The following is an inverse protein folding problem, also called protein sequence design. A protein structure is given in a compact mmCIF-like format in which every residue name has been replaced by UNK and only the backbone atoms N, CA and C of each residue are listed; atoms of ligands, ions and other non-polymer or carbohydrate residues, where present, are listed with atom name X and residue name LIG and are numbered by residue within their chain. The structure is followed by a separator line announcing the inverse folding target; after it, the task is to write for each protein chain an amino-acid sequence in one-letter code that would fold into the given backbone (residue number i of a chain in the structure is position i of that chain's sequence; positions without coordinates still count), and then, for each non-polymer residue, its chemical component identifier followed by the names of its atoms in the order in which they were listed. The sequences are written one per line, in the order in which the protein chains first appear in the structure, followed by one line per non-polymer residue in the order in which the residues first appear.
data_IF_630194564220
#
_entry.id   IF_630194564220
#
_cell.length_a   1.000
_cell.length_b   1.000
_cell.length_c   1.000
_cell.angle_alpha   90.00
_cell.angle_beta   90.00
_cell.angle_gamma   90.00
#
_symmetry.space_group_name_H-M   'P 1'
#
loop_
_entity.id
_entity.type
_entity.pdbx_description
1 polymer ?
#
# COMPACT_ATOMS: atom_id res chain seq x y z
N UNK A 1 19.97 10.04 17.71
CA UNK A 1 18.74 11.16 17.97
C UNK A 1 17.84 10.33 17.28
N UNK A 2 15.97 10.40 17.75
CA UNK A 2 15.40 9.42 16.80
C UNK A 2 14.40 10.67 16.06
N UNK A 3 14.93 10.62 14.90
CA UNK A 3 13.70 11.36 13.59
C UNK A 3 12.76 11.13 13.41
N UNK A 4 11.73 11.42 13.80
CA UNK A 4 10.14 11.47 12.78
C UNK A 4 10.58 11.60 11.33
N UNK A 5 10.13 10.81 10.13
CA UNK A 5 9.94 11.09 9.00
C UNK A 5 8.83 11.21 9.00
N UNK A 6 8.64 12.53 8.14
CA UNK A 6 7.03 12.46 7.82
C UNK A 6 6.88 12.16 6.11
N UNK A 7 5.34 11.61 5.71
CA UNK A 7 5.33 11.06 3.97
C UNK A 7 3.87 11.74 3.99
N UNK A 8 3.88 12.27 3.04
CA UNK A 8 2.49 13.32 2.53
C UNK A 8 1.95 11.94 1.39
N UNK A 9 0.60 11.84 2.05
CA UNK A 9 -0.26 11.26 0.89
C UNK A 9 -0.52 11.66 0.19
N UNK A 10 -0.57 11.06 -1.43
CA UNK A 10 -1.42 11.80 -2.81
C UNK A 10 -2.42 11.86 -2.67
N UNK A 11 -3.81 11.32 -2.34
CA UNK A 11 -4.69 10.81 -2.02
C UNK A 11 -5.86 12.27 -2.39
N UNK A 12 -6.54 11.82 -3.21
CA UNK A 12 -7.21 13.22 -3.77
C UNK A 12 -6.74 14.07 -4.78
N UNK A 13 -5.38 13.88 -4.83
CA UNK A 13 -4.16 14.42 -5.81
C UNK A 13 -4.28 13.79 -6.86
N UNK A 14 -4.82 14.26 -7.97
CA UNK A 14 -4.75 13.55 -9.63
C UNK A 14 -3.25 13.63 -10.08
N UNK A 15 -2.50 13.07 -10.80
CA UNK A 15 -1.47 13.23 -11.43
C UNK A 15 -1.16 13.06 -12.52
N UNK A 16 -2.42 13.67 -13.34
CA UNK A 16 -2.56 14.06 -14.56
C UNK A 16 -2.03 13.05 -15.48
N UNK A 17 -2.36 13.29 -16.99
CA UNK A 17 -1.32 13.06 -17.70
C UNK A 17 -0.09 12.65 -17.77
N UNK A 18 0.49 11.27 -17.62
CA UNK A 18 1.85 10.61 -17.21
C UNK A 18 2.34 11.53 -16.20
N UNK A 19 1.36 11.47 -15.06
CA UNK A 19 2.21 12.01 -13.32
C UNK A 19 2.08 13.82 -13.34
N UNK A 20 2.73 14.08 -14.46
CA UNK A 20 3.16 15.93 -14.92
C UNK A 20 2.87 16.62 -13.52
N UNK A 21 1.64 16.62 -12.67
CA UNK A 21 1.30 17.02 -11.89
C UNK A 21 1.71 16.91 -10.44
N UNK A 22 1.98 16.05 -10.29
CA UNK A 22 2.36 15.51 -9.58
C UNK A 22 4.40 15.37 -9.40
N UNK A 23 5.12 15.53 -10.61
CA UNK A 23 6.23 15.82 -11.01
C UNK A 23 6.79 17.44 -10.83
N UNK A 24 5.51 18.42 -10.81
CA UNK A 24 5.69 19.51 -10.87
C UNK A 24 5.81 19.59 -8.94
N UNK A 25 4.41 19.58 -8.18
CA UNK A 25 4.13 19.18 -6.69
C UNK A 25 5.68 18.59 -5.84
N UNK A 26 5.98 17.25 -6.12
CA UNK A 26 7.23 16.63 -5.30
C UNK A 26 8.32 17.21 -4.84
N UNK A 27 8.73 18.37 -5.99
CA UNK A 27 10.14 19.01 -5.22
C UNK A 27 9.57 19.78 -4.26
N UNK A 28 8.58 20.34 -4.27
CA UNK A 28 7.63 21.43 -3.28
C UNK A 28 7.69 20.45 -2.20
N UNK A 29 6.97 19.19 -2.08
CA UNK A 29 6.85 18.62 -0.64
C UNK A 29 8.29 18.37 0.03
N UNK A 30 9.59 17.73 -0.70
CA UNK A 30 11.00 17.66 -0.34
C UNK A 30 11.30 19.14 0.05
N UNK A 31 11.27 20.09 -0.26
CA UNK A 31 10.88 21.10 0.42
C UNK A 31 10.68 21.67 1.38
N UNK A 32 9.32 20.95 1.71
CA UNK A 32 8.93 21.01 2.88
C UNK A 32 9.50 20.36 4.14
N UNK A 33 10.64 19.44 3.68
CA UNK A 33 10.68 19.04 4.67
C UNK A 33 10.04 17.13 4.59
N UNK A 34 9.07 16.89 3.72
CA UNK A 34 8.88 15.65 3.73
C UNK A 34 9.92 14.75 3.45
N UNK A 35 10.32 13.36 3.92
CA UNK A 35 10.73 12.44 3.40
C UNK A 35 10.37 11.42 1.99
N UNK A 36 8.92 11.65 1.96
CA UNK A 36 8.63 10.83 0.81
C UNK A 36 7.23 11.23 0.76
N UNK A 37 6.46 9.89 0.14
CA UNK A 37 4.97 10.38 -0.23
C UNK A 37 4.44 9.01 -0.16
N UNK A 38 2.83 8.73 0.01
CA UNK A 38 2.21 7.62 0.13
C UNK A 38 1.54 7.46 -1.14
N UNK A 39 1.35 6.55 -1.30
CA UNK A 39 0.83 6.34 -2.98
C UNK A 39 -0.24 4.70 -2.95
N UNK A 40 -1.31 4.54 -3.67
CA UNK A 40 -1.43 3.28 -4.20
C UNK A 40 -1.27 2.74 -5.33
N UNK A 41 -1.28 1.77 -5.50
CA UNK A 41 -0.98 0.84 -6.70
C UNK A 41 -2.25 0.44 -7.77
N UNK A 42 -2.82 0.40 -7.02
CA UNK A 42 -4.63 0.04 -7.68
C UNK A 42 -5.37 1.49 -8.35
N UNK A 43 -5.13 1.45 -9.87
CA UNK A 43 -5.74 2.41 -10.75
C UNK A 43 -4.69 2.84 -11.42
N UNK A 44 -3.70 2.35 -10.82
CA UNK A 44 -2.30 3.39 -11.73
C UNK A 44 -1.65 2.76 -12.88
N UNK A 45 -1.60 3.24 -13.75
CA UNK A 45 -0.68 3.25 -15.09
C UNK A 45 0.85 3.07 -14.80
N UNK A 46 2.05 2.43 -15.54
CA UNK A 46 3.05 3.36 -15.55
C UNK A 46 3.84 3.35 -14.18
N UNK A 47 3.43 2.38 -12.88
CA UNK A 47 4.33 2.59 -11.48
C UNK A 47 5.67 2.87 -12.05
N UNK A 48 6.47 2.43 -13.14
CA UNK A 48 8.04 3.06 -13.07
C UNK A 48 7.96 4.67 -13.59
N UNK A 49 6.65 5.22 -13.93
CA UNK A 49 7.31 6.84 -13.61
C UNK A 49 7.35 7.26 -12.78
N UNK A 50 6.30 6.61 -11.87
CA UNK A 50 6.18 7.19 -10.24
C UNK A 50 7.16 7.10 -9.54
N UNK A 51 7.87 5.67 -9.71
CA UNK A 51 9.35 5.80 -9.04
C UNK A 51 10.46 7.10 -9.78
N UNK A 52 10.08 7.07 -11.02
CA UNK A 52 11.47 8.24 -11.21
C UNK A 52 11.21 9.35 -10.91
N UNK A 53 9.78 9.80 -11.17
CA UNK A 53 9.55 11.37 -10.20
C UNK A 53 9.89 11.37 -8.75
N UNK A 54 9.48 10.36 -8.06
CA UNK A 54 10.19 10.17 -6.66
C UNK A 54 11.58 10.39 -6.80
N UNK A 55 12.76 9.40 -7.48
CA UNK A 55 14.31 9.29 -7.56
C UNK A 55 14.13 10.92 -7.89
N UNK A 56 13.89 11.62 -8.58
CA UNK A 56 13.84 12.50 -9.20
C UNK A 56 13.93 14.12 -8.03
N UNK A 57 13.22 14.11 -7.59
CA UNK A 57 12.62 14.46 -6.40
C UNK A 57 13.21 14.31 -4.72
N UNK A 58 13.81 13.36 -4.97
CA UNK A 58 14.59 12.32 -3.78
C UNK A 58 13.51 12.31 -2.17
N UNK A 59 12.42 11.97 -2.67
CA UNK A 59 11.44 11.71 -2.24
C UNK A 59 11.13 9.93 -2.28
N UNK A 60 11.01 9.33 -0.87
CA UNK A 60 10.84 7.77 -0.58
C UNK A 60 9.22 7.51 -0.61
N UNK A 61 9.41 5.89 -0.92
CA UNK A 61 7.53 5.75 -1.26
C UNK A 61 6.89 4.77 -0.76
N UNK A 62 5.96 5.24 -0.02
CA UNK A 62 5.22 4.25 1.23
C UNK A 62 3.73 3.68 0.03
N UNK A 63 3.63 2.41 -0.08
CA UNK A 63 2.89 1.97 -1.09
C UNK A 63 1.60 1.56 0.29
N UNK A 64 0.15 2.04 -0.43
CA UNK A 64 -1.05 2.06 0.57
C UNK A 64 -1.96 0.46 -0.46
N UNK A 65 -1.58 -0.55 -0.13
CA UNK A 65 -2.45 -1.36 -1.08
C UNK A 65 -3.87 -1.32 -0.32
N UNK A 66 -4.69 -1.49 -0.91
CA UNK A 66 -6.11 -1.92 -0.69
C UNK A 66 -6.80 -3.24 -1.72
N UNK A 67 -7.56 -4.59 -0.73
CA UNK A 67 -7.82 -5.48 -1.19
C UNK A 67 -9.04 -5.04 -1.90
N UNK A 68 -8.91 -4.95 -3.53
CA UNK A 68 -9.90 -5.09 -4.22
C UNK A 68 -11.19 -5.71 -3.67
N UNK A 69 -11.25 -6.78 -2.79
CA UNK A 69 -12.59 -6.87 -2.09
C UNK A 69 -13.43 -6.12 -0.93
N UNK A 70 -12.66 -5.17 -0.56
CA UNK A 70 -13.07 -3.60 0.06
C UNK A 70 -13.96 -2.74 -0.69
N UNK A 71 -14.15 -2.90 -2.12
CA UNK A 71 -14.99 -1.84 -2.54
C UNK A 71 -14.33 -0.66 -3.29
N UNK A 72 -12.75 -0.38 -3.47
CA UNK A 72 -12.16 0.84 -3.51
C UNK A 72 -10.71 0.26 -4.39
N UNK A 73 -10.32 1.74 -5.04
CA UNK A 73 -11.34 2.70 -5.62
C UNK A 73 -11.77 2.31 -7.29
N UNK A 74 -11.35 0.68 -7.38
CA UNK A 74 -12.03 0.10 -8.88
C UNK A 74 -12.57 -0.70 -8.84
N UNK A 75 -13.55 -0.79 -7.38
CA UNK A 75 -14.62 -2.00 -7.52
C UNK A 75 -15.81 -1.15 -6.88
N UNK A 76 -16.18 -0.94 -8.62
CA UNK A 76 -17.91 -0.79 -8.39
C UNK A 76 -18.66 -2.16 -8.13
N UNK A 77 -19.62 -2.23 -7.00
CA UNK A 77 -20.65 -3.41 -6.57
C UNK A 77 -20.38 -4.30 -5.58
N UNK A 78 -21.43 -4.53 -4.76
CA UNK A 78 -21.64 -5.06 -3.59
C UNK A 78 -20.05 -6.16 -3.36
N UNK A 79 -19.82 -6.05 -2.03
CA UNK A 79 -18.40 -6.85 -2.03
C UNK A 79 -18.83 -8.62 -2.36
N UNK A 80 -17.62 -9.09 -3.03
CA UNK A 80 -17.64 -10.20 -3.55
C UNK A 80 -18.01 -11.68 -2.09
N UNK A 81 -18.97 -12.22 -2.11
CA UNK A 81 -19.36 -13.29 -1.32
C UNK A 81 -18.53 -14.37 -1.66
N UNK A 82 -17.86 -15.16 -0.44
CA UNK A 82 -17.73 -16.46 -0.84
C UNK A 82 -15.95 -16.76 -0.53
N UNK A 83 -15.60 -15.41 -0.43
CA UNK A 83 -14.03 -15.35 -0.43
C UNK A 83 -13.47 -15.74 0.58
N UNK A 84 -12.30 -16.53 0.60
CA UNK A 84 -11.81 -17.45 1.57
C UNK A 84 -10.50 -16.75 1.75
N UNK A 85 -9.71 -16.98 2.68
CA UNK A 85 -8.38 -16.31 3.63
C UNK A 85 -7.29 -16.85 2.08
N UNK A 86 -7.59 -18.17 1.22
CA UNK A 86 -6.34 -18.22 0.41
C UNK A 86 -6.29 -17.23 -0.31
N UNK A 87 -7.79 -16.34 -1.32
CA UNK A 87 -7.76 -15.85 -1.91
C UNK A 87 -7.78 -14.73 -1.51
N UNK A 88 -7.86 -14.02 -0.81
CA UNK A 88 -6.44 -13.06 0.08
C UNK A 88 -5.09 -13.03 -0.34
N UNK A 89 -4.96 -13.84 0.22
CA UNK A 89 -3.58 -14.49 0.24
C UNK A 89 -2.79 -13.77 -0.88
N UNK A 90 -3.22 -14.77 -2.11
CA UNK A 90 -2.84 -14.91 -3.63
C UNK A 90 -3.13 -13.43 -4.39
N UNK A 91 -4.06 -12.33 -3.85
CA UNK A 91 -3.96 -11.00 -4.32
C UNK A 91 -3.06 -10.59 -3.81
N UNK A 92 -2.67 -10.82 -2.18
CA UNK A 92 -1.68 -9.63 -1.42
C UNK A 92 -0.10 -9.94 -1.88
N UNK A 93 -0.21 -11.57 -2.17
CA UNK A 93 1.48 -11.77 -3.24
C UNK A 93 1.20 -11.02 -4.16
N UNK A 94 0.37 -11.31 -5.24
CA UNK A 94 0.26 -10.49 -6.15
C UNK A 94 0.79 -8.99 -6.35
N UNK A 95 -0.13 -8.12 -5.73
CA UNK A 95 0.36 -7.02 -5.19
C UNK A 95 1.56 -6.73 -4.63
N UNK A 96 2.40 -7.22 -3.85
CA UNK A 96 3.84 -7.18 -3.32
C UNK A 96 4.61 -7.48 -4.57
N UNK A 97 4.55 -8.31 -5.42
CA UNK A 97 5.22 -8.25 -6.69
C UNK A 97 5.18 -7.31 -8.01
N UNK A 98 3.89 -6.62 -7.61
CA UNK A 98 3.46 -5.28 -8.55
C UNK A 98 4.30 -4.09 -7.57
N UNK A 99 4.29 -4.30 -6.25
CA UNK A 99 4.86 -2.92 -5.34
C UNK A 99 6.34 -2.71 -5.51
N UNK A 100 7.08 -3.82 -5.65
CA UNK A 100 8.71 -4.34 -6.00
C UNK A 100 8.81 -2.88 -6.99
N UNK A 101 8.03 -2.79 -7.74
CA UNK A 101 8.43 -1.60 -9.16
C UNK A 101 8.78 -0.06 -8.42
N UNK A 102 7.78 -0.04 -7.34
CA UNK A 102 8.02 1.33 -6.68
C UNK A 102 9.57 1.78 -5.72
N UNK A 103 9.88 0.37 -5.71
CA UNK A 103 10.88 0.07 -4.50
C UNK A 103 10.24 1.07 -3.18
N UNK A 104 9.43 0.60 -2.86
CA UNK A 104 9.09 1.27 -1.05
C UNK A 104 9.57 0.75 0.26
N UNK A 105 9.53 2.12 1.16
CA UNK A 105 10.22 1.88 2.28
C UNK A 105 9.20 1.47 3.14
N UNK A 106 8.01 1.10 2.93
CA UNK A 106 6.82 0.64 3.89
C UNK A 106 5.70 0.19 2.79
N UNK A 107 5.16 -0.57 3.32
CA UNK A 107 3.81 -1.33 2.35
C UNK A 107 2.80 -1.28 3.83
N UNK A 108 1.64 -0.41 3.68
CA UNK A 108 0.54 -0.52 4.37
C UNK A 108 -0.64 -1.19 3.30
N UNK A 109 -0.82 -2.14 3.96
CA UNK A 109 -1.87 -3.07 3.61
C UNK A 109 -3.73 -3.52 4.73
N UNK A 110 -4.43 -2.58 3.56
CA UNK A 110 -5.65 -2.78 3.87
C UNK A 110 -6.27 -3.76 3.30
N UNK A 111 -6.00 -5.19 4.02
CA UNK A 111 -6.09 -6.54 2.81
C UNK A 111 -7.00 -7.91 3.78
N UNK A 112 -7.59 -7.37 5.11
CA UNK A 112 -8.03 -8.53 5.92
C UNK A 112 -9.66 -8.68 5.27
N UNK A 113 -10.37 -9.35 6.68
CA UNK A 113 -11.99 -8.90 6.02
C UNK A 113 -12.67 -9.23 7.88
N UNK A 114 -13.35 -7.98 8.21
CA UNK A 114 -14.33 -7.65 9.04
C UNK A 114 -15.25 -9.06 9.29
N UNK A 115 -15.22 -9.83 8.56
CA UNK A 115 -16.24 -11.00 8.28
C UNK A 115 -15.97 -12.09 8.57
N UNK A 116 -14.44 -12.41 9.02
CA UNK A 116 -13.36 -13.12 9.26
C UNK A 116 -13.48 -13.60 10.86
N UNK A 117 -13.60 -14.91 11.03
CA UNK A 117 -13.04 -15.70 12.53
C UNK A 117 -11.76 -15.24 12.56
N UNK A 118 -11.47 -14.93 14.31
CA UNK A 118 -9.96 -15.10 14.73
C UNK A 118 -9.67 -15.80 14.34
N UNK A 119 -9.90 -16.99 14.15
CA UNK A 119 -9.13 -18.45 13.31
C UNK A 119 -8.72 -17.89 11.61
N UNK A 120 -9.69 -17.24 11.24
CA UNK A 120 -9.40 -17.10 10.03
C UNK A 120 -8.50 -15.66 9.74
N UNK A 121 -8.52 -14.96 10.21
CA UNK A 121 -7.73 -13.59 10.81
C UNK A 121 -6.53 -14.11 10.84
N UNK A 122 -5.89 -15.30 12.06
CA UNK A 122 -4.66 -15.52 12.38
C UNK A 122 -4.29 -16.67 11.33
N UNK A 123 -5.05 -17.31 10.02
CA UNK A 123 -4.75 -17.87 9.33
C UNK A 123 -3.93 -16.76 8.20
N UNK A 124 -4.64 -15.93 7.94
CA UNK A 124 -4.56 -14.98 7.17
C UNK A 124 -2.94 -14.25 7.38
N UNK A 125 -2.83 -13.76 8.75
CA UNK A 125 -1.53 -13.01 9.04
C UNK A 125 -0.50 -13.86 8.90
N UNK A 126 -0.79 -15.60 9.28
CA UNK A 126 0.95 -16.05 9.28
C UNK A 126 0.89 -16.63 7.92
N UNK A 127 -0.23 -16.59 7.11
CA UNK A 127 -0.19 -16.45 5.63
C UNK A 127 0.88 -15.44 4.84
N UNK A 128 0.31 -13.81 5.48
CA UNK A 128 0.88 -12.98 4.46
C UNK A 128 2.93 -13.19 5.54
N UNK A 129 2.70 -13.56 6.69
CA UNK A 129 4.59 -13.59 6.77
C UNK A 129 5.00 -13.95 5.63
N UNK A 130 4.48 -15.54 5.62
CA UNK A 130 5.27 -16.60 4.48
C UNK A 130 5.37 -15.14 3.37
N UNK A 131 4.46 -14.96 2.83
CA UNK A 131 4.33 -14.56 1.26
C UNK A 131 5.48 -13.47 1.54
N UNK A 132 5.40 -12.94 2.78
CA UNK A 132 6.29 -11.51 2.40
C UNK A 132 7.82 -11.78 2.55
N UNK A 133 8.17 -13.59 3.25
CA UNK A 133 9.64 -13.77 3.13
C UNK A 133 9.77 -14.39 1.76
N UNK A 134 8.75 -15.06 1.09
CA UNK A 134 8.89 -15.75 -0.47
C UNK A 134 9.34 -14.96 -1.45
N UNK A 135 8.55 -13.59 -1.44
CA UNK A 135 8.39 -12.50 -2.17
C UNK A 135 9.84 -11.55 -1.75
N UNK A 136 9.85 -11.43 -0.58
CA UNK A 136 11.11 -10.55 -0.23
C UNK A 136 10.60 -9.10 -0.04
N UNK A 137 9.46 -8.79 0.46
CA UNK A 137 9.49 -7.51 0.43
C UNK A 137 7.98 -7.70 1.77
N UNK A 138 7.80 -7.12 2.85
CA UNK A 138 7.41 -7.07 3.89
C UNK A 138 5.88 -6.23 3.79
N UNK A 139 4.78 -6.74 3.41
CA UNK A 139 3.62 -5.62 3.59
C UNK A 139 3.12 -5.72 5.21
N UNK A 140 1.86 -4.76 5.78
CA UNK A 140 1.98 -4.71 7.19
C UNK A 140 0.28 -4.41 7.28
N UNK A 141 -0.26 -5.71 6.97
CA UNK A 141 -1.39 -5.92 6.56
C UNK A 141 -2.30 -5.78 7.98
N UNK A 142 -3.20 -4.89 7.46
CA UNK A 142 -4.61 -4.65 8.78
C UNK A 142 -6.12 -4.95 7.99
N UNK A 143 -6.20 -5.74 9.35
CA UNK A 143 -8.14 -5.60 9.28
C UNK A 143 -8.60 -3.94 9.47
N UNK A 144 -10.01 -3.68 8.75
CA UNK A 144 -10.58 -2.29 9.45
C UNK A 144 -11.24 -2.50 10.94
N UNK A 145 -11.07 -3.87 11.71
CA UNK A 145 -11.16 -3.74 12.96
C UNK A 145 -9.93 -4.24 13.67
N UNK A 146 -8.55 -4.46 13.39
CA UNK A 146 -7.53 -4.53 13.05
C UNK A 146 -7.00 -3.47 13.35
N UNK A 147 -7.39 -2.56 13.00
CA UNK A 147 -6.19 -0.97 13.31
C UNK A 147 -6.08 -0.59 15.03
N UNK A 148 -6.13 -1.63 15.69
CA UNK A 148 -5.89 -2.02 16.79
C UNK A 148 -4.59 -2.67 17.05
N UNK A 149 -4.12 -3.88 16.08
CA UNK A 149 -3.07 -4.83 16.68
C UNK A 149 -1.88 -4.62 16.24
N UNK A 150 -1.69 -3.48 14.87
CA UNK A 150 -0.57 -3.18 14.28
C UNK A 150 0.07 -1.48 14.74
N UNK A 151 -0.60 -0.83 15.36
CA UNK A 151 -0.43 0.52 15.84
C UNK A 151 0.24 0.15 17.12
N UNK A 152 0.79 -0.84 17.09
CA UNK A 152 1.93 -0.65 18.42
C UNK A 152 3.80 -0.30 17.82
N UNK A 153 4.02 0.87 17.99
CA UNK A 153 5.25 1.30 18.62
C UNK A 153 6.25 -0.18 18.59
N UNK A 154 7.28 0.29 17.78
CA UNK A 154 8.67 -0.05 17.40
C UNK A 154 9.76 1.00 16.15
#
# INVERSE_FOLDING_TARGET
MVSVLRFRSVWGVDGGENYEVWNHWFPSLKAQGYAGVETTIAGRQQLPAIRSICDKAGLEIIVLYVDKFYGWPDYEGPKPVGRTVEHHLEHYRKQLEIAKVLRPVKINAHSGDDQWSVEQSVEFFRGTLKVDTEVGLEGRPSAKVSCLLYDSWV
#
